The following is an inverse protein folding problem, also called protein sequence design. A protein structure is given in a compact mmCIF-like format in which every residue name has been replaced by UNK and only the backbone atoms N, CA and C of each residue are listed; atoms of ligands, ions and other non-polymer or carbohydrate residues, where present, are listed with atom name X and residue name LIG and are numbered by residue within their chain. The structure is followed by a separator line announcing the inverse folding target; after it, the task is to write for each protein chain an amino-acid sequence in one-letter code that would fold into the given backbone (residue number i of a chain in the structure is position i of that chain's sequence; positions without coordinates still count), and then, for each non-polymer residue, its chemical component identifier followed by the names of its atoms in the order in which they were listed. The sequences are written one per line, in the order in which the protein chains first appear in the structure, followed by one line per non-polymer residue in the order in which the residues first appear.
data_IF_972725861793
#
_entry.id   IF_972725861793
#
_cell.length_a   1.000
_cell.length_b   1.000
_cell.length_c   1.000
_cell.angle_alpha   90.00
_cell.angle_beta   90.00
_cell.angle_gamma   90.00
#
_symmetry.space_group_name_H-M   'P 1'
#
loop_
_entity.id
_entity.type
_entity.pdbx_description
1 polymer ?
#
# COMPACT_ATOMS: atom_id res chain seq x y z
N UNK A 1 2.05 33.49 60.26
CA UNK A 1 1.99 34.81 59.79
C UNK A 1 3.72 34.26 59.10
N UNK A 2 3.26 34.49 57.56
CA UNK A 2 3.41 34.79 56.73
C UNK A 2 2.39 34.50 55.54
N UNK A 3 2.07 35.49 54.92
CA UNK A 3 1.03 34.71 53.34
C UNK A 3 1.62 35.32 52.41
N UNK A 4 2.28 34.06 51.36
CA UNK A 4 2.65 33.86 50.25
C UNK A 4 1.38 34.10 48.88
N UNK A 5 1.39 35.10 48.87
CA UNK A 5 0.45 35.73 47.33
C UNK A 5 0.70 34.94 46.14
N UNK A 6 0.22 34.14 45.27
CA UNK A 6 0.60 33.17 43.93
C UNK A 6 -0.43 34.75 42.98
N UNK A 7 1.08 35.20 42.02
CA UNK A 7 0.46 35.52 41.24
C UNK A 7 0.16 34.58 40.23
N UNK A 8 -1.27 35.33 39.33
CA UNK A 8 -2.26 34.62 38.07
C UNK A 8 -1.33 35.37 37.40
N UNK A 9 -1.18 34.49 35.89
CA UNK A 9 -0.84 34.64 34.53
C UNK A 9 -2.06 35.47 34.08
N UNK A 10 -2.48 36.76 33.70
CA UNK A 10 -2.37 37.44 32.48
C UNK A 10 -2.05 36.88 31.08
N UNK A 11 -2.77 36.32 30.54
CA UNK A 11 -2.44 35.68 28.96
C UNK A 11 -3.82 36.75 28.60
N UNK A 12 -3.56 37.96 28.12
CA UNK A 12 -3.99 38.82 26.84
C UNK A 12 -4.01 38.36 25.60
N UNK A 13 -4.65 37.85 24.97
CA UNK A 13 -4.86 37.38 23.22
C UNK A 13 -5.34 39.46 22.89
N UNK A 14 -4.45 39.74 21.66
CA UNK A 14 -4.78 41.01 21.07
C UNK A 14 -5.77 40.75 20.15
N UNK A 15 -6.55 42.06 20.11
CA UNK A 15 -7.81 42.16 19.34
C UNK A 15 -7.32 42.48 17.82
N UNK A 16 -7.59 42.06 16.79
CA UNK A 16 -7.72 42.22 15.38
C UNK A 16 -8.31 43.47 15.61
N UNK A 17 -7.63 44.88 15.22
CA UNK A 17 -8.55 46.04 14.74
C UNK A 17 -9.25 45.88 13.74
N UNK A 18 -10.27 46.77 13.25
CA UNK A 18 -11.30 46.92 12.15
C UNK A 18 -10.29 47.59 11.11
N UNK A 19 -10.36 47.11 10.35
CA UNK A 19 -9.83 47.68 8.93
C UNK A 19 -11.53 47.67 8.30
N UNK A 20 -11.70 49.10 8.08
CA UNK A 20 -12.93 50.37 7.37
C UNK A 20 -12.59 50.78 6.33
N UNK A 21 -14.09 50.36 5.57
CA UNK A 21 -13.99 51.10 4.43
C UNK A 21 -13.35 50.62 2.63
N UNK A 22 -13.75 50.10 1.86
CA UNK A 22 -13.80 50.19 0.35
C UNK A 22 -15.02 49.77 -0.56
N UNK A 23 -15.84 50.87 -0.48
CA UNK A 23 -16.63 50.43 -1.66
C UNK A 23 -16.54 50.54 -2.82
N UNK A 24 -16.40 49.42 -3.66
CA UNK A 24 -16.46 49.84 -5.05
C UNK A 24 -17.80 48.97 -5.54
N UNK A 25 -18.21 49.48 -5.87
CA UNK A 25 -19.87 49.30 -7.25
C UNK A 25 -19.74 48.72 -8.28
N UNK A 26 -20.07 47.69 -9.30
CA UNK A 26 -19.78 47.03 -10.58
C UNK A 26 -20.29 47.57 -11.59
N UNK A 27 -19.16 47.83 -12.16
CA UNK A 27 -19.35 48.41 -13.21
C UNK A 27 -19.65 47.09 -15.11
N UNK A 28 -20.61 47.01 -15.51
CA UNK A 28 -21.29 46.03 -16.22
C UNK A 28 -20.36 46.15 -17.51
N UNK A 29 -19.50 45.37 -17.93
CA UNK A 29 -19.48 45.27 -19.35
C UNK A 29 -20.05 43.95 -19.79
N UNK A 30 -20.80 44.38 -20.23
CA UNK A 30 -21.65 43.51 -21.87
C UNK A 30 -20.77 44.08 -22.69
N UNK A 31 -20.20 42.59 -23.92
CA UNK A 31 -20.00 42.19 -24.86
C UNK A 31 -19.85 41.08 -25.65
N UNK A 32 -20.84 40.14 -25.94
CA UNK A 32 -21.11 40.07 -27.54
C UNK A 32 -20.16 38.49 -27.85
N UNK A 33 -20.84 37.68 -28.62
CA UNK A 33 -20.24 36.70 -29.35
C UNK A 33 -19.62 37.03 -30.67
N UNK A 34 -18.88 36.53 -31.06
CA UNK A 34 -18.14 36.35 -32.35
C UNK A 34 -17.67 35.40 -32.83
N UNK A 35 -18.66 34.09 -33.44
CA UNK A 35 -17.45 33.55 -34.12
C UNK A 35 -16.88 33.99 -35.17
N UNK A 36 -15.73 32.95 -35.18
CA UNK A 36 -15.14 33.12 -36.31
C UNK A 36 -14.24 31.86 -36.64
N UNK A 37 -14.43 30.64 -37.63
CA UNK A 37 -13.59 29.58 -37.74
C UNK A 37 -12.54 29.90 -39.24
N UNK A 38 -11.69 29.49 -38.90
CA UNK A 38 -10.72 29.95 -39.51
C UNK A 38 -9.41 28.67 -39.59
N UNK A 39 -10.21 27.43 -40.70
CA UNK A 39 -9.20 26.90 -40.95
C UNK A 39 -7.42 27.44 -41.54
N UNK A 40 -6.62 26.70 -41.18
CA UNK A 40 -5.50 27.28 -41.43
C UNK A 40 -4.02 26.17 -41.02
N UNK A 41 -3.79 25.16 -41.85
CA UNK A 41 -2.80 24.52 -42.21
C UNK A 41 -1.50 24.95 -42.60
N UNK A 42 -0.46 25.01 -42.01
CA UNK A 42 1.14 24.40 -42.88
C UNK A 42 2.27 24.94 -42.15
N UNK A 43 2.92 23.91 -42.20
CA UNK A 43 4.52 24.33 -42.35
C UNK A 43 5.07 24.60 -41.38
N UNK A 44 6.04 23.18 -41.33
CA UNK A 44 7.36 22.91 -40.86
C UNK A 44 8.05 23.85 -41.05
N UNK A 45 9.04 24.23 -39.89
CA UNK A 45 10.20 24.72 -39.80
C UNK A 45 11.42 24.03 -38.66
N UNK A 46 12.12 22.74 -38.85
CA UNK A 46 12.85 22.24 -37.89
C UNK A 46 13.68 23.38 -38.20
N UNK A 47 14.46 23.89 -36.59
CA UNK A 47 15.84 24.32 -36.29
C UNK A 47 16.75 23.68 -35.21
N UNK A 48 17.48 22.90 -35.69
CA UNK A 48 18.64 22.30 -35.31
C UNK A 48 19.60 23.04 -34.58
N UNK A 49 20.08 23.50 -33.13
CA UNK A 49 21.08 24.12 -32.69
C UNK A 49 22.09 22.89 -31.85
N UNK A 50 23.16 22.83 -33.32
CA UNK A 50 24.28 21.80 -32.55
C UNK A 50 25.36 22.77 -31.74
N UNK A 51 25.71 22.61 -30.30
CA UNK A 51 26.41 23.11 -29.68
C UNK A 51 27.94 22.38 -29.69
N UNK A 52 28.79 22.93 -30.29
CA UNK A 52 29.68 22.23 -30.66
C UNK A 52 30.82 23.07 -29.29
N UNK A 53 31.60 22.06 -28.69
CA UNK A 53 32.19 22.58 -27.50
C UNK A 53 33.50 21.50 -28.01
N UNK A 54 34.54 22.04 -28.43
CA UNK A 54 35.84 21.39 -28.52
C UNK A 54 36.51 21.98 -27.11
N UNK A 55 38.07 20.96 -26.87
CA UNK A 55 38.26 21.84 -25.78
C UNK A 55 39.07 20.63 -24.83
N UNK A 56 40.09 20.04 -25.10
CA UNK A 56 40.78 19.98 -23.70
C UNK A 56 41.49 18.75 -23.10
N UNK A 57 42.56 18.42 -23.94
CA UNK A 57 43.26 17.15 -23.42
C UNK A 57 44.07 17.92 -22.01
N UNK A 58 44.56 17.02 -20.96
CA UNK A 58 45.45 16.81 -20.17
C UNK A 58 44.73 15.63 -19.51
N UNK A 59 45.74 14.47 -19.22
CA UNK A 59 46.30 13.47 -18.29
C UNK A 59 48.14 13.93 -17.72
N UNK A 60 48.79 13.67 -17.38
CA UNK A 60 48.62 12.40 -16.57
C UNK A 60 49.58 12.82 -15.03
N UNK A 61 48.95 12.12 -13.68
CA UNK A 61 49.81 11.61 -13.06
C UNK A 61 49.40 10.49 -11.84
N UNK A 62 50.31 9.44 -12.00
CA UNK A 62 50.92 8.27 -11.43
C UNK A 62 49.98 8.22 -10.07
N UNK A 63 49.85 6.67 -9.09
CA UNK A 63 49.95 6.17 -8.49
C UNK A 63 49.93 6.15 -6.98
N UNK A 64 49.73 5.76 -6.01
CA UNK A 64 50.03 3.82 -5.89
C UNK A 64 48.88 3.31 -5.17
N UNK A 65 49.20 2.36 -5.44
CA UNK A 65 49.13 0.80 -4.77
C UNK A 65 49.45 0.91 -3.35
N UNK A 66 48.37 0.15 -2.54
CA UNK A 66 48.81 -0.64 -1.50
C UNK A 66 48.66 -1.93 -0.99
N UNK A 67 49.33 -2.19 -0.45
CA UNK A 67 48.58 -3.80 -0.54
C UNK A 67 47.61 -4.98 0.89
N UNK A 68 47.29 -6.06 0.61
CA UNK A 68 47.14 -7.09 1.56
C UNK A 68 46.27 -6.70 2.74
N UNK A 69 45.05 -7.21 3.00
CA UNK A 69 44.80 -8.23 3.91
C UNK A 69 44.02 -9.55 3.25
N UNK A 70 44.70 -10.64 3.75
CA UNK A 70 43.63 -11.81 3.67
C UNK A 70 43.03 -11.99 5.46
N UNK A 71 41.88 -12.10 5.23
CA UNK A 71 41.47 -12.50 6.97
C UNK A 71 40.76 -13.32 6.48
N UNK A 72 40.73 -14.53 6.05
CA UNK A 72 40.24 -15.89 6.24
C UNK A 72 39.75 -16.18 7.91
N UNK A 73 38.42 -16.54 8.18
CA UNK A 73 37.72 -17.07 8.99
C UNK A 73 36.57 -17.33 8.94
N UNK A 74 35.80 -18.47 8.49
CA UNK A 74 35.28 -19.59 9.39
C UNK A 74 33.86 -19.28 9.94
N UNK A 75 32.89 -19.39 9.05
CA UNK A 75 31.22 -19.76 9.82
C UNK A 75 30.79 -20.74 9.03
N UNK A 76 31.12 -21.93 8.05
CA UNK A 76 30.29 -22.67 7.29
C UNK A 76 29.32 -22.98 8.45
N UNK A 77 28.15 -22.34 8.55
CA UNK A 77 26.92 -22.86 9.39
C UNK A 77 26.11 -23.94 8.30
N UNK A 78 26.22 -25.09 8.28
CA UNK A 78 25.69 -26.23 7.16
C UNK A 78 24.05 -25.89 7.69
N UNK A 79 23.21 -25.08 7.35
CA UNK A 79 21.80 -25.06 7.96
C UNK A 79 21.08 -26.37 6.61
N UNK A 80 20.97 -27.66 7.86
CA UNK A 80 20.46 -28.40 6.93
C UNK A 80 18.77 -28.45 7.02
N UNK A 81 17.95 -28.72 5.69
CA UNK A 81 17.00 -28.26 5.26
C UNK A 81 15.85 -29.06 6.62
N UNK A 82 14.96 -27.95 7.24
CA UNK A 82 14.09 -27.78 7.80
C UNK A 82 12.55 -28.90 7.74
N UNK A 83 12.99 -29.67 6.66
CA UNK A 83 12.10 -30.78 6.52
C UNK A 83 12.27 -31.93 7.13
N UNK A 84 13.76 -32.22 7.73
CA UNK A 84 14.12 -33.54 8.90
C UNK A 84 13.47 -33.23 9.97
N UNK A 85 13.45 -32.04 10.30
CA UNK A 85 12.71 -32.00 11.99
C UNK A 85 11.15 -32.20 11.98
N UNK A 86 10.40 -31.73 10.93
CA UNK A 86 9.00 -32.00 10.66
C UNK A 86 9.19 -33.69 10.64
N UNK A 87 9.40 -34.51 9.99
CA UNK A 87 9.53 -35.88 10.13
C UNK A 87 9.50 -36.54 11.32
N UNK A 88 10.69 -35.71 12.16
CA UNK A 88 11.31 -36.66 12.91
C UNK A 88 9.70 -36.46 14.15
N UNK A 89 9.38 -35.10 14.21
CA UNK A 89 8.38 -34.61 14.92
C UNK A 89 6.99 -35.77 14.73
N UNK A 90 6.81 -36.20 13.40
CA UNK A 90 5.49 -37.03 13.49
C UNK A 90 5.67 -38.52 13.54
N UNK A 91 6.92 -39.01 13.55
CA UNK A 91 7.56 -39.74 13.75
C UNK A 91 7.31 -40.51 15.31
N UNK A 92 7.74 -39.90 15.91
CA UNK A 92 7.98 -39.40 17.80
C UNK A 92 6.60 -39.23 17.92
N UNK A 93 5.71 -38.56 17.44
CA UNK A 93 3.91 -38.44 17.91
C UNK A 93 3.36 -39.48 17.36
N UNK A 94 3.84 -40.44 16.36
CA UNK A 94 2.98 -41.81 16.00
C UNK A 94 3.85 -42.90 17.00
N UNK A 95 4.58 -43.13 17.50
CA UNK A 95 5.30 -43.81 18.62
C UNK A 95 4.59 -43.65 19.91
N UNK A 96 3.62 -42.88 20.19
CA UNK A 96 3.35 -42.22 21.53
C UNK A 96 1.56 -42.84 21.46
N UNK A 97 1.24 -43.11 20.23
CA UNK A 97 0.20 -43.87 20.20
C UNK A 97 -0.26 -45.38 20.81
N UNK A 98 -1.51 -45.19 21.00
CA UNK A 98 -1.95 -46.78 21.61
C UNK A 98 -1.44 -47.76 20.04
N UNK A 99 -1.50 -48.91 20.22
CA UNK A 99 -1.64 -49.80 18.93
C UNK A 99 -2.81 -49.61 18.03
N UNK A 100 -4.30 -49.31 18.74
CA UNK A 100 -5.29 -49.64 17.90
C UNK A 100 -5.45 -48.35 17.27
N UNK A 101 -4.89 -46.80 17.93
CA UNK A 101 -4.69 -45.78 16.98
C UNK A 101 -3.57 -46.03 16.03
N UNK A 102 -2.22 -46.13 16.19
CA UNK A 102 -1.80 -46.95 15.37
C UNK A 102 -2.15 -48.00 13.97
N UNK A 103 -3.02 -48.35 14.19
CA UNK A 103 -3.83 -49.24 13.17
C UNK A 103 -4.68 -48.41 12.49
N UNK A 104 -5.70 -47.99 13.13
CA UNK A 104 -6.32 -46.81 12.60
C UNK A 104 -5.60 -45.95 11.95
N UNK A 105 -4.48 -45.17 11.98
CA UNK A 105 -3.27 -44.47 11.42
C UNK A 105 -3.42 -45.40 9.89
N UNK A 106 -2.72 -46.30 10.12
CA UNK A 106 -2.20 -47.44 9.09
C UNK A 106 -2.99 -47.47 7.76
N UNK A 107 -4.22 -48.05 8.36
CA UNK A 107 -5.39 -48.40 7.43
C UNK A 107 -5.82 -47.10 6.29
N UNK A 108 -5.53 -45.55 7.25
CA UNK A 108 -5.98 -44.60 6.12
C UNK A 108 -4.19 -44.54 5.40
N UNK A 109 -3.60 -44.50 5.98
CA UNK A 109 -2.28 -44.20 5.02
C UNK A 109 -2.57 -45.52 3.43
N UNK A 110 -2.58 -46.77 4.02
CA UNK A 110 -2.69 -47.62 3.44
C UNK A 110 -4.50 -48.44 3.33
N UNK A 111 -4.85 -47.16 2.48
CA UNK A 111 -6.08 -48.16 2.42
C UNK A 111 -5.94 -49.29 1.52
N UNK A 112 -6.80 -50.84 1.97
CA UNK A 112 -6.69 -52.11 1.54
C UNK A 112 -7.25 -51.97 0.08
N UNK A 113 -6.63 -52.09 -0.87
CA UNK A 113 -7.41 -52.67 -2.28
C UNK A 113 -8.25 -53.60 -2.10
N UNK A 114 -9.53 -52.81 -2.23
CA UNK A 114 -11.31 -53.40 -2.59
C UNK A 114 -10.75 -54.74 -3.70
N UNK A 115 -10.77 -55.78 -3.30
CA UNK A 115 -11.00 -57.10 -3.98
C UNK A 115 -12.53 -56.76 -4.35
N UNK A 116 -12.67 -56.42 -5.64
CA UNK A 116 -14.47 -56.42 -5.73
C UNK A 116 -14.39 -57.53 -6.58
N UNK A 117 -14.96 -58.92 -6.97
CA UNK A 117 -15.54 -59.71 -7.80
C UNK A 117 -16.66 -59.92 -7.82
N UNK A 118 -16.99 -58.86 -9.06
CA UNK A 118 -18.42 -59.70 -9.54
C UNK A 118 -18.78 -59.37 -10.98
N UNK A 119 -18.21 -60.36 -11.95
CA UNK A 119 -18.41 -60.01 -13.42
C UNK A 119 -19.89 -59.32 -14.44
N UNK A 120 -20.26 -58.57 -14.19
CA UNK A 120 -21.58 -58.24 -15.33
C UNK A 120 -20.57 -57.74 -16.55
N UNK A 121 -20.47 -57.37 -17.81
CA UNK A 121 -19.79 -56.86 -18.86
C UNK A 121 -20.08 -55.22 -18.71
N UNK A 122 -19.57 -54.53 -18.02
CA UNK A 122 -18.83 -53.49 -17.99
C UNK A 122 -17.44 -52.88 -18.17
N UNK A 123 -17.72 -51.80 -19.80
CA UNK A 123 -16.35 -51.72 -19.81
C UNK A 123 -15.32 -51.18 -18.78
N UNK A 124 -14.41 -51.39 -19.32
CA UNK A 124 -13.10 -51.21 -18.01
C UNK A 124 -13.32 -49.82 -17.29
N UNK A 125 -13.33 -49.53 -15.97
CA UNK A 125 -12.78 -48.68 -15.75
C UNK A 125 -11.52 -48.04 -15.47
N UNK A 126 -11.03 -47.67 -16.78
CA UNK A 126 -9.64 -47.07 -16.74
C UNK A 126 -9.67 -46.04 -16.19
N UNK A 127 -8.40 -45.57 -15.34
CA UNK A 127 -8.20 -44.76 -14.42
C UNK A 127 -7.91 -43.42 -15.58
N UNK A 128 -9.37 -42.90 -15.15
CA UNK A 128 -9.71 -41.58 -15.95
C UNK A 128 -9.57 -40.89 -14.41
N UNK A 129 -8.02 -40.54 -14.22
CA UNK A 129 -7.60 -39.14 -13.60
C UNK A 129 -8.34 -38.52 -13.78
N UNK A 130 -9.52 -37.85 -13.01
CA UNK A 130 -9.94 -36.46 -12.79
C UNK A 130 -8.94 -35.49 -12.50
N UNK A 131 -8.29 -35.07 -13.92
CA UNK A 131 -7.78 -33.96 -14.21
C UNK A 131 -8.87 -32.27 -14.73
N UNK A 132 -10.10 -32.78 -13.46
CA UNK A 132 -10.92 -31.35 -13.57
C UNK A 132 -10.40 -30.40 -12.23
N UNK A 133 -10.26 -29.00 -12.20
CA UNK A 133 -10.17 -28.26 -11.48
C UNK A 133 -11.30 -29.43 -10.38
N UNK A 134 -10.63 -28.40 -9.05
CA UNK A 134 -11.23 -28.81 -7.59
C UNK A 134 -12.23 -27.84 -7.33
N UNK A 135 -12.63 -27.30 -7.98
CA UNK A 135 -13.94 -26.11 -8.16
C UNK A 135 -14.12 -25.97 -9.68
N UNK A 136 -15.36 -26.15 -10.17
CA UNK A 136 -15.91 -25.76 -11.62
C UNK A 136 -17.18 -24.65 -11.23
N UNK A 137 -16.80 -23.29 -12.36
CA UNK A 137 -18.27 -22.31 -12.39
C UNK A 137 -19.68 -23.19 -12.43
N UNK A 138 -19.21 -24.38 -13.15
CA UNK A 138 -20.89 -25.28 -13.33
C UNK A 138 -21.69 -25.64 -12.12
N UNK A 139 -20.58 -25.93 -11.15
CA UNK A 139 -21.04 -26.36 -9.64
C UNK A 139 -21.22 -25.26 -8.47
N UNK A 140 -20.92 -23.78 -9.16
CA UNK A 140 -21.43 -22.79 -8.25
C UNK A 140 -22.96 -22.49 -8.37
N UNK A 141 -23.36 -22.12 -6.88
CA UNK A 141 -24.78 -22.39 -6.82
C UNK A 141 -24.84 -20.70 -6.31
N UNK A 142 -25.62 -19.50 -7.20
CA UNK A 142 -25.92 -18.56 -6.44
C UNK A 142 -25.63 -17.87 -5.08
N UNK A 143 -25.24 -17.58 -4.63
CA UNK A 143 -24.92 -17.26 -3.18
C UNK A 143 -26.61 -16.40 -3.28
N UNK A 144 -27.44 -17.10 -2.34
CA UNK A 144 -29.04 -16.38 -1.77
C UNK A 144 -28.55 -15.17 -1.40
N UNK A 145 -28.36 -13.96 -2.64
CA UNK A 145 -28.38 -12.56 -2.02
C UNK A 145 -29.35 -12.05 -1.34
N UNK A 146 -29.06 -11.85 0.30
CA UNK A 146 -29.65 -11.57 1.12
C UNK A 146 -29.07 -9.81 0.59
N UNK A 147 -30.76 -9.34 0.13
CA UNK A 147 -30.92 -8.30 -0.85
C UNK A 147 -30.60 -6.89 -0.24
N UNK A 148 -29.88 -6.54 1.55
CA UNK A 148 -29.34 -5.87 2.10
C UNK A 148 -28.59 -4.84 1.07
N UNK A 149 -28.99 -4.28 0.47
CA UNK A 149 -28.32 -3.16 -0.63
C UNK A 149 -27.25 -2.30 0.30
N UNK A 150 -27.18 -2.71 1.55
CA UNK A 150 -26.03 -2.21 2.32
C UNK A 150 -24.21 -2.31 2.39
N UNK A 151 -23.95 -2.80 0.24
CA UNK A 151 -22.80 -2.45 0.74
C UNK A 151 -22.83 -0.62 0.76
N UNK A 152 -21.91 -0.75 1.96
CA UNK A 152 -21.69 -0.05 2.88
C UNK A 152 -20.26 0.88 1.79
N UNK A 153 -21.35 1.34 0.74
CA UNK A 153 -20.02 1.93 0.00
C UNK A 153 -19.22 2.87 0.58
N UNK A 154 -18.05 3.26 -0.79
CA UNK A 154 -16.95 4.51 -0.08
C UNK A 154 -17.49 5.82 0.28
N UNK A 155 -17.44 6.21 1.28
CA UNK A 155 -18.05 7.31 1.78
C UNK A 155 -17.94 8.38 0.30
N UNK A 156 -19.10 9.02 -0.38
CA UNK A 156 -18.78 10.34 -0.98
C UNK A 156 -18.03 11.48 -0.95
N UNK A 157 -17.60 11.68 0.30
CA UNK A 157 -16.54 12.91 0.91
C UNK A 157 -14.88 11.77 0.74
N UNK A 158 -14.93 11.01 0.22
CA UNK A 158 -13.37 10.37 0.55
C UNK A 158 -13.11 10.73 -1.32
N UNK A 159 -14.21 10.75 -2.19
CA UNK A 159 -14.26 11.05 -3.78
C UNK A 159 -14.11 12.78 -3.81
N UNK A 160 -14.72 13.33 -2.93
CA UNK A 160 -14.16 14.69 -2.69
C UNK A 160 -13.09 14.62 -2.86
N UNK A 161 -12.55 14.53 -1.26
CA UNK A 161 -10.76 14.59 -1.17
C UNK A 161 -10.46 14.40 -2.53
N UNK A 162 -10.04 12.93 -3.13
CA UNK A 162 -9.40 12.82 -4.07
C UNK A 162 -9.27 13.86 -5.15
N UNK A 163 -11.09 13.88 -5.73
CA UNK A 163 -10.80 15.28 -6.56
C UNK A 163 -10.45 16.61 -6.39
N UNK A 164 -9.83 16.65 -4.61
CA UNK A 164 -9.41 17.81 -4.64
C UNK A 164 -7.79 17.81 -4.84
N UNK A 165 -7.16 16.58 -5.61
CA UNK A 165 -6.13 15.94 -4.97
C UNK A 165 -5.22 15.88 -3.99
N UNK A 166 -6.10 15.92 -2.73
CA UNK A 166 -5.58 15.84 -1.52
C UNK A 166 -5.04 13.92 -0.95
N UNK A 167 -3.78 14.06 -0.48
CA UNK A 167 -3.47 12.61 0.37
C UNK A 167 -4.80 12.19 1.04
N UNK A 168 -5.06 10.88 0.01
CA UNK A 168 -5.56 10.01 1.26
C UNK A 168 -5.04 8.87 2.17
N UNK A 169 -5.13 9.41 3.19
CA UNK A 169 -4.91 7.90 4.58
C UNK A 169 -5.89 7.00 4.13
N UNK A 170 -5.05 5.72 4.25
CA UNK A 170 -5.36 4.08 4.70
C UNK A 170 -6.26 4.15 5.85
N UNK A 171 -6.12 4.97 6.08
CA UNK A 171 -7.00 4.99 7.50
C UNK A 171 -7.94 5.50 7.64
N UNK A 172 -8.93 6.44 6.48
CA UNK A 172 -9.91 6.45 6.33
C UNK A 172 -10.91 5.10 5.37
N UNK A 173 -9.94 4.21 4.66
CA UNK A 173 -10.74 3.45 4.42
C UNK A 173 -10.68 1.90 5.27
N UNK A 174 -10.63 1.88 6.68
CA UNK A 174 -10.74 1.23 7.58
C UNK A 174 -12.50 1.22 7.67
N UNK A 175 -12.62 -0.44 8.23
CA UNK A 175 -14.48 -0.17 8.38
C UNK A 175 -14.77 0.59 9.96
N UNK A 176 -14.19 1.04 10.69
CA UNK A 176 -14.70 1.70 11.47
C UNK A 176 -14.33 2.90 11.27
N UNK A 177 -12.94 3.79 10.44
CA UNK A 177 -13.41 5.20 9.85
C UNK A 177 -14.49 5.66 9.01
N UNK A 178 -14.94 4.62 7.94
CA UNK A 178 -16.05 4.82 7.30
C UNK A 178 -17.56 5.08 7.73
N UNK A 179 -17.40 3.92 8.97
CA UNK A 179 -18.91 3.94 9.61
C UNK A 179 -19.04 5.25 10.31
N UNK A 180 -17.89 5.97 11.32
CA UNK A 180 -17.48 7.10 11.52
C UNK A 180 -17.81 8.43 10.64
N UNK A 181 -17.32 8.26 9.15
CA UNK A 181 -17.91 9.12 8.38
C UNK A 181 -19.42 8.87 8.06
N UNK A 182 -20.11 8.32 8.09
CA UNK A 182 -21.44 8.00 7.83
C UNK A 182 -21.92 8.47 9.12
N UNK A 183 -21.80 8.24 10.09
CA UNK A 183 -22.30 8.72 12.02
C UNK A 183 -21.96 10.31 12.11
N UNK A 184 -21.06 10.84 11.70
CA UNK A 184 -19.90 11.86 12.30
C UNK A 184 -19.62 13.29 11.41
N UNK A 185 -20.06 12.73 10.46
CA UNK A 185 -19.23 13.32 9.27
C UNK A 185 -19.43 15.42 9.71
N UNK A 186 -20.38 15.56 10.29
CA UNK A 186 -20.63 16.84 10.44
C UNK A 186 -19.42 17.81 11.28
N UNK A 187 -19.22 16.35 12.19
CA UNK A 187 -17.76 16.91 12.93
C UNK A 187 -16.31 16.98 12.29
N UNK A 188 -16.32 15.90 11.40
CA UNK A 188 -15.09 15.63 10.80
C UNK A 188 -14.75 16.69 9.77
N UNK A 189 -15.51 17.31 9.44
CA UNK A 189 -15.30 18.53 8.08
C UNK A 189 -14.40 19.40 8.33
N UNK A 190 -13.11 19.98 7.60
CA UNK A 190 -13.13 21.29 7.62
C UNK A 190 -12.83 21.87 6.37
N UNK A 191 -12.94 23.70 6.25
CA UNK A 191 -12.76 23.99 5.66
C UNK A 191 -11.26 24.67 4.30
N UNK A 192 -10.81 24.00 3.77
CA UNK A 192 -9.75 24.72 2.78
C UNK A 192 -10.28 25.75 1.74
N UNK A 193 -9.25 26.13 1.47
CA UNK A 193 -8.80 27.17 0.39
C UNK A 193 -8.21 26.53 -0.63
N UNK A 194 -8.95 26.24 -1.59
CA UNK A 194 -8.12 25.14 -3.09
C UNK A 194 -8.83 26.03 -4.15
N UNK A 195 -7.76 26.39 -4.94
CA UNK A 195 -7.72 27.27 -5.85
C UNK A 195 -8.54 28.34 -5.77
N UNK A 196 -8.52 28.99 -4.33
CA UNK A 196 -9.14 30.21 -4.44
C UNK A 196 -10.50 29.96 -3.58
N UNK A 197 -11.32 28.81 -3.78
CA UNK A 197 -12.39 28.80 -3.31
C UNK A 197 -12.49 27.81 -2.31
N UNK A 198 -13.38 28.35 -1.26
CA UNK A 198 -13.86 27.60 0.38
C UNK A 198 -14.20 26.59 -0.25
N UNK A 199 -13.22 24.99 0.23
CA UNK A 199 -14.50 24.15 0.04
C UNK A 199 -14.13 23.08 1.11
N UNK A 200 -15.20 22.37 1.42
CA UNK A 200 -15.40 21.70 2.70
C UNK A 200 -14.73 19.78 2.08
N UNK A 201 -13.89 19.76 3.21
CA UNK A 201 -13.17 18.65 2.73
C UNK A 201 -12.66 17.54 4.43
N UNK A 202 -12.48 16.19 4.74
CA UNK A 202 -12.57 15.66 5.62
C UNK A 202 -11.63 15.99 6.83
N UNK A 203 -11.60 16.21 7.37
CA UNK A 203 -10.37 16.45 8.64
C UNK A 203 -9.36 15.12 9.28
N UNK A 204 -8.48 15.48 7.88
CA UNK A 204 -8.09 13.38 8.24
C UNK A 204 -6.51 13.27 9.60
N UNK A 205 -6.87 14.51 10.37
CA UNK A 205 -6.33 14.37 11.72
C UNK A 205 -6.86 14.08 12.87
N UNK A 206 -8.83 13.74 12.39
CA UNK A 206 -9.02 12.93 13.32
C UNK A 206 -9.32 11.39 13.67
N UNK A 207 -8.59 11.09 12.60
CA UNK A 207 -8.51 9.47 11.85
C UNK A 207 -7.20 9.18 12.85
N UNK A 208 -6.88 7.81 13.04
CA UNK A 208 -5.73 7.07 13.64
C UNK A 208 -4.23 7.69 12.87
N UNK A 209 -3.32 7.72 13.46
CA UNK A 209 -2.01 8.32 12.49
C UNK A 209 -1.89 6.66 11.73
N UNK A 210 -2.18 7.15 10.49
CA UNK A 210 -1.66 6.32 9.27
C UNK A 210 0.12 5.27 9.24
N UNK A 211 1.04 6.74 9.83
CA UNK A 211 2.36 6.25 9.95
C UNK A 211 2.79 4.60 11.09
N UNK A 212 1.70 4.77 11.82
CA UNK A 212 0.92 3.60 13.00
C UNK A 212 0.44 2.12 12.68
N UNK A 213 -0.07 2.70 11.48
CA UNK A 213 -1.34 1.58 11.25
C UNK A 213 -0.53 0.12 11.37
N UNK A 214 -1.01 -1.23 12.01
CA UNK A 214 -0.39 -2.55 11.64
C UNK A 214 -0.81 -2.98 10.36
N UNK A 215 -0.16 -4.18 10.46
CA UNK A 215 -0.25 -4.98 8.98
C UNK A 215 -1.62 -5.80 8.29
N UNK A 216 -2.85 -5.62 9.91
CA UNK A 216 -3.77 -6.20 9.47
C UNK A 216 -4.97 -5.30 8.75
N UNK A 217 -5.00 -4.01 9.81
CA UNK A 217 -5.09 -2.80 9.27
C UNK A 217 -4.96 -2.36 8.22
N UNK A 218 -3.86 -2.67 7.35
CA UNK A 218 -3.06 -2.10 6.14
C UNK A 218 -4.07 -3.14 4.88
N UNK A 219 -3.98 -3.91 5.61
CA UNK A 219 -4.38 -4.84 4.30
C UNK A 219 -6.44 -4.82 4.34
N UNK A 220 -6.70 -4.53 5.14
CA UNK A 220 -8.53 -4.18 5.04
C UNK A 220 -8.33 -3.10 4.64
N UNK A 221 -7.21 -1.83 4.81
CA UNK A 221 -7.63 -0.36 4.05
C UNK A 221 -7.81 -0.53 2.42
N UNK A 222 -6.42 -1.45 2.50
CA UNK A 222 -6.15 -1.91 0.89
C UNK A 222 -7.04 -2.68 0.11
N UNK A 223 -7.97 -3.43 0.61
CA UNK A 223 -8.64 -4.29 0.07
C UNK A 223 -10.25 -3.20 -0.35
N UNK A 224 -10.65 -2.49 0.57
CA UNK A 224 -11.12 -1.18 0.23
C UNK A 224 -10.96 -0.42 -0.40
N UNK A 225 -9.66 0.36 -0.43
CA UNK A 225 -9.10 0.87 -1.57
C UNK A 225 -9.05 0.71 -2.72
N UNK A 226 -8.70 -0.77 -2.69
CA UNK A 226 -9.12 -1.25 -4.33
C UNK A 226 -10.05 -1.22 -4.91
N UNK A 227 -11.51 -1.31 -4.15
CA UNK A 227 -13.07 -1.55 -4.54
C UNK A 227 -13.06 0.48 -5.15
N UNK A 228 -12.73 1.35 -4.13
CA UNK A 228 -12.44 2.58 -4.34
C UNK A 228 -12.07 2.69 -5.85
N UNK A 229 -10.70 2.37 -6.15
CA UNK A 229 -10.30 2.07 -7.19
C UNK A 229 -10.66 2.10 -8.64
N UNK A 230 -11.00 0.85 -8.40
CA UNK A 230 -12.13 0.37 -9.14
C UNK A 230 -13.46 0.80 -10.05
N UNK A 231 -13.96 1.42 -8.94
CA UNK A 231 -15.01 2.26 -8.80
C UNK A 231 -14.79 4.07 -9.78
N UNK A 232 -14.11 4.58 -9.00
CA UNK A 232 -13.53 6.05 -9.82
C UNK A 232 -11.94 5.87 -10.52
N UNK A 233 -11.15 5.02 -10.63
CA UNK A 233 -10.28 5.46 -11.55
C UNK A 233 -10.43 4.55 -12.99
N UNK A 234 -9.20 5.05 -13.50
CA UNK A 234 -9.27 4.36 -15.21
C UNK A 234 -8.59 3.03 -14.88
N UNK A 235 -8.71 2.11 -15.67
CA UNK A 235 -8.04 0.79 -15.67
C UNK A 235 -6.80 0.52 -15.26
N UNK A 236 -6.11 1.00 -16.19
CA UNK A 236 -4.76 1.04 -15.98
C UNK A 236 -4.26 1.45 -14.59
N UNK A 237 -5.00 2.48 -14.44
CA UNK A 237 -4.15 3.31 -12.61
C UNK A 237 -4.96 1.99 -11.80
N UNK A 238 -6.09 1.51 -12.12
CA UNK A 238 -6.52 0.69 -10.98
C UNK A 238 -5.53 -0.95 -11.04
N UNK A 239 -4.86 -1.24 -12.18
CA UNK A 239 -4.01 -1.90 -12.30
C UNK A 239 -2.64 -1.48 -11.79
N UNK A 240 -2.51 -0.98 -12.49
CA UNK A 240 -1.35 -0.43 -11.50
C UNK A 240 -0.67 -0.36 -10.07
N UNK A 241 -1.92 0.20 -9.42
CA UNK A 241 -2.04 -0.07 -7.99
C UNK A 241 -2.51 -1.61 -7.24
N UNK A 242 -3.23 -2.52 -8.06
CA UNK A 242 -3.33 -3.80 -7.82
C UNK A 242 -2.19 -4.46 -8.14
N UNK A 243 -0.97 -3.92 -9.05
CA UNK A 243 0.24 -4.68 -8.73
C UNK A 243 1.24 -4.17 -7.71
N UNK A 244 1.25 -2.64 -7.45
CA UNK A 244 2.10 -2.64 -6.20
C UNK A 244 1.19 -3.00 -4.77
N UNK A 245 -0.03 -3.28 -4.41
CA UNK A 245 0.16 -4.29 -3.60
C UNK A 245 0.14 -5.64 -3.47
N UNK A 246 0.07 -6.35 -4.96
CA UNK A 246 0.51 -7.65 -4.56
C UNK A 246 1.75 -7.33 -4.49
N UNK A 247 2.83 -6.13 -5.09
CA UNK A 247 4.53 -6.38 -4.80
C UNK A 247 4.80 -6.40 -2.94
N UNK A 248 4.29 -5.36 -2.69
CA UNK A 248 4.27 -5.08 -1.14
C UNK A 248 3.82 -5.60 0.00
N UNK A 249 3.03 -6.88 -0.80
CA UNK A 249 2.15 -8.29 0.15
C UNK A 249 2.83 -9.38 0.02
N UNK A 250 3.73 -8.95 -1.13
CA UNK A 250 4.77 -10.34 -1.36
C UNK A 250 5.94 -10.22 -0.66
N UNK A 251 6.12 -9.46 -0.12
CA UNK A 251 7.94 -9.34 0.71
C UNK A 251 7.74 -10.45 1.87
N UNK A 252 8.96 -10.77 2.03
CA UNK A 252 8.88 -12.01 3.01
C UNK A 252 8.98 -10.73 4.32
N UNK A 253 9.11 -11.70 5.26
CA UNK A 253 8.64 -11.25 6.47
C UNK A 253 7.55 -10.33 6.53
N UNK A 254 6.94 -10.01 6.08
CA UNK A 254 6.09 -9.15 6.33
C UNK A 254 6.18 -8.21 7.47
N UNK A 255 5.88 -8.80 8.82
CA UNK A 255 5.57 -8.10 9.92
C UNK A 255 6.76 -7.14 9.97
N UNK A 256 8.11 -8.22 9.85
CA UNK A 256 9.50 -7.35 10.28
C UNK A 256 9.79 -6.24 9.07
N UNK A 257 9.30 -6.61 8.37
CA UNK A 257 9.66 -5.61 6.73
C UNK A 257 8.38 -4.37 7.08
N UNK A 258 7.25 -4.37 7.78
CA UNK A 258 5.98 -3.75 7.94
C UNK A 258 6.42 -2.07 7.71
N UNK A 259 7.49 -1.64 8.84
CA UNK A 259 7.72 -0.50 8.72
C UNK A 259 8.33 0.32 7.20
N UNK A 260 9.24 -0.38 6.75
CA UNK A 260 9.16 -0.24 5.66
C UNK A 260 8.53 0.05 4.42
N UNK A 261 7.39 -1.16 3.97
CA UNK A 261 6.66 -1.19 3.86
C UNK A 261 5.52 -0.37 3.52
N UNK A 262 5.08 0.15 4.77
CA UNK A 262 4.44 0.98 5.14
C UNK A 262 4.34 2.42 4.93
N UNK A 263 5.92 2.65 5.03
CA UNK A 263 6.80 4.08 4.60
C UNK A 263 6.34 4.19 3.41
N UNK A 264 6.86 3.46 2.51
CA UNK A 264 7.32 3.49 0.66
C UNK A 264 5.60 3.18 0.32
N UNK A 265 4.71 2.71 1.07
CA UNK A 265 3.11 2.75 0.49
C UNK A 265 2.98 4.22 0.60
N UNK A 266 3.00 5.07 1.87
CA UNK A 266 2.23 6.31 2.33
C UNK A 266 3.42 7.22 0.72
N UNK A 267 4.36 6.97 0.47
CA UNK A 267 5.09 8.32 -0.06
C UNK A 267 4.58 7.96 -1.27
N UNK A 268 4.35 6.64 -2.00
CA UNK A 268 4.24 6.36 -3.20
C UNK A 268 2.58 6.87 -3.83
N UNK A 269 1.76 6.67 -2.50
CA UNK A 269 0.35 6.85 -2.74
C UNK A 269 0.90 8.61 -2.69
N UNK A 270 1.39 9.42 -1.72
CA UNK A 270 1.45 10.76 -1.81
C UNK A 270 1.86 11.55 -2.96
N UNK A 271 2.41 10.99 -3.27
CA UNK A 271 3.64 11.17 -4.97
C UNK A 271 2.62 11.54 -6.07
N UNK A 272 2.32 10.26 -5.95
CA UNK A 272 0.92 9.85 -7.15
C UNK A 272 -0.15 10.69 -7.10
N UNK A 273 -0.53 11.28 -5.88
CA UNK A 273 -1.95 12.12 -5.88
C UNK A 273 -1.22 13.86 -6.53
N UNK A 274 -0.04 14.02 -5.98
CA UNK A 274 0.61 15.05 -6.48
C UNK A 274 0.98 15.40 -7.73
N UNK A 275 1.79 14.37 -7.93
CA UNK A 275 2.19 14.21 -9.52
C UNK A 275 1.93 12.76 -9.99
N UNK A 276 0.99 12.79 -11.56
CA UNK A 276 0.77 11.64 -12.41
C UNK A 276 1.69 11.38 -13.14
N UNK A 277 3.01 10.75 -12.53
CA UNK A 277 3.65 9.90 -13.12
C UNK A 277 3.68 8.50 -13.41
N UNK A 278 4.41 8.38 -15.09
CA UNK A 278 4.62 7.06 -15.06
C UNK A 278 5.48 6.35 -14.09
N UNK A 279 4.94 4.94 -14.26
CA UNK A 279 5.59 4.05 -13.41
C UNK A 279 7.27 3.22 -13.87
N UNK A 280 7.98 3.40 -13.87
CA UNK A 280 9.64 3.07 -13.89
C UNK A 280 9.77 1.76 -12.77
N UNK A 281 9.95 0.59 -13.47
CA UNK A 281 10.22 -0.27 -12.18
C UNK A 281 11.50 -0.49 -11.39
N UNK A 282 12.93 -0.17 -12.38
CA UNK A 282 13.60 0.12 -11.57
C UNK A 282 14.05 1.56 -10.95
N UNK A 283 13.57 2.60 -11.31
CA UNK A 283 13.64 3.40 -9.98
C UNK A 283 12.15 2.68 -8.84
N UNK A 284 11.28 2.70 -9.48
CA UNK A 284 10.53 2.19 -7.94
C UNK A 284 11.45 0.74 -6.84
N UNK A 285 12.07 -0.30 -7.50
CA UNK A 285 12.58 -1.52 -6.72
C UNK A 285 13.74 -0.35 -6.21
N UNK A 286 14.80 0.41 -6.77
CA UNK A 286 16.01 1.28 -6.11
C UNK A 286 15.16 1.88 -4.98
N UNK A 287 14.04 2.79 -5.32
CA UNK A 287 13.44 3.47 -3.99
C UNK A 287 13.12 2.48 -3.16
N UNK A 288 12.27 0.87 -3.23
CA UNK A 288 12.00 0.33 -2.18
C UNK A 288 12.95 -0.20 -1.10
N UNK A 289 14.50 -0.81 -1.85
CA UNK A 289 15.55 -1.03 -1.74
C UNK A 289 15.88 0.22 -0.46
N UNK A 290 16.20 1.07 -0.89
CA UNK A 290 16.83 2.42 -0.19
C UNK A 290 15.67 2.91 1.04
N UNK A 291 14.38 2.91 1.01
CA UNK A 291 13.72 3.09 2.34
C UNK A 291 13.95 1.82 3.11
N UNK A 292 13.94 0.62 2.54
CA UNK A 292 13.89 -0.42 3.39
C UNK A 292 15.36 0.02 4.32
N UNK A 293 16.80 0.02 4.00
CA UNK A 293 17.86 0.47 4.12
C UNK A 293 17.49 1.49 5.55
N UNK A 294 17.05 2.86 5.18
CA UNK A 294 16.53 3.77 6.14
C UNK A 294 16.32 3.04 7.37
N UNK A 295 14.72 2.75 7.01
CA UNK A 295 13.99 1.93 7.83
C UNK A 295 14.99 0.90 8.66
N UNK A 296 16.02 0.17 8.46
CA UNK A 296 16.78 -1.01 9.43
C UNK A 296 17.50 -0.22 10.14
N UNK A 297 18.23 0.65 9.52
CA UNK A 297 19.26 1.84 10.33
C UNK A 297 18.53 2.82 11.22
N UNK A 298 17.46 3.53 11.44
CA UNK A 298 16.86 4.41 12.08
C UNK A 298 16.11 3.03 13.61
N UNK A 299 15.79 1.33 13.45
CA UNK A 299 15.97 0.95 13.89
C UNK A 299 17.27 0.23 14.51
N UNK A 300 18.24 -0.19 14.45
CA UNK A 300 19.16 0.24 14.56
C UNK A 300 20.31 1.46 15.88
N UNK A 301 19.51 2.36 15.04
CA UNK A 301 20.03 3.97 16.15
C UNK A 301 19.31 3.72 17.41
N UNK A 302 17.76 3.51 17.05
CA UNK A 302 17.27 3.09 18.30
C UNK A 302 17.44 1.91 18.82
N UNK A 303 17.72 0.92 18.84
CA UNK A 303 18.82 -0.23 19.59
C UNK A 303 19.67 0.23 20.41
N UNK A 304 20.32 1.33 19.40
CA UNK A 304 21.86 1.87 20.30
C UNK A 304 21.29 2.66 21.54
N UNK A 305 20.90 3.47 20.84
CA UNK A 305 20.40 4.59 22.19
C UNK A 305 19.38 3.69 23.49
N UNK A 306 19.02 2.94 23.04
CA UNK A 306 17.93 2.08 24.15
C UNK A 306 19.04 0.93 24.83
N UNK A 307 20.20 0.56 24.43
CA UNK A 307 21.07 -0.33 25.24
C UNK A 307 22.35 0.62 25.99
N UNK A 308 22.19 2.00 25.57
CA UNK A 308 23.25 3.09 25.61
C UNK A 308 25.03 3.10 25.35
N UNK A 309 25.32 2.62 24.30
CA UNK A 309 25.89 2.28 23.10
C UNK A 309 26.59 3.63 22.14
#
# INVERSE_FOLDING_TARGET
MPTDQVPTPITGNPRPDKLRGGNAQPDAINNKASDSSALGASQQQARAAAVHIDGGMSAPASQPSTPVEDVALSCAQSRLPVHHERLTQVLAGYALLTPEQQKEVSRIINPPAVVAGSSVAVESPAKLGRSGPLFSDDAERPALSSTGDHKSGIHPEIIHLAECRLHLPFTLFLAQSQKDLFLKLNLLREHLIIKGSKTYVIKVDQFPDEAKMDPTDWREAWANYLVFLEAEASPGVFLCWQRHFRFLSSQQNLQHNFPAILRFDIERRREYTAFLMVHDEETYLRRFQKVKTMVLMEDLDSWKKAVGI
#
